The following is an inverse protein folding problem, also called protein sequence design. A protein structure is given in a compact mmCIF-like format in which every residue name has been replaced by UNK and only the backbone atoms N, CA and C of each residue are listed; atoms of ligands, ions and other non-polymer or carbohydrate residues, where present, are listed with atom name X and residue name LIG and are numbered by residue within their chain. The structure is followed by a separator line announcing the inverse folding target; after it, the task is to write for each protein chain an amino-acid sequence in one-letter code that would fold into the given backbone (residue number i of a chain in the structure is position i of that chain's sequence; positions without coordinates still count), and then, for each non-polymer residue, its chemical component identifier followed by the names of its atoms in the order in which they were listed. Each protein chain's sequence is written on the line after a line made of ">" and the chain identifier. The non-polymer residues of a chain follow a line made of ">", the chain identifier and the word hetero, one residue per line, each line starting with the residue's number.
data_IF_607684169647
#
_entry.id   IF_607684169647
#
_cell.length_a   1.000
_cell.length_b   1.000
_cell.length_c   1.000
_cell.angle_alpha   90.00
_cell.angle_beta   90.00
_cell.angle_gamma   90.00
#
_symmetry.space_group_name_H-M   'P 1'
#
loop_
_entity.id
_entity.type
_entity.pdbx_description
1 polymer ?
#
# COMPACT_ATOMS: atom_id res chain seq x y z
N UNK A 1 -1.58 -33.84 53.12
CA UNK A 1 -0.79 -33.55 53.69
C UNK A 1 0.47 -33.08 53.10
N UNK A 2 0.93 -32.57 53.35
CA UNK A 2 1.94 -32.30 54.10
C UNK A 2 1.84 -30.23 53.44
N UNK A 3 2.00 -28.94 53.79
CA UNK A 3 2.47 -28.17 53.93
C UNK A 3 3.53 -27.81 53.84
N UNK A 4 4.28 -26.58 53.49
CA UNK A 4 5.88 -26.28 54.33
C UNK A 4 5.74 -24.96 54.10
N UNK A 5 5.54 -23.92 54.41
CA UNK A 5 5.55 -22.60 54.90
C UNK A 5 7.16 -21.95 54.17
N UNK A 6 7.00 -20.68 54.28
CA UNK A 6 7.81 -19.41 54.57
C UNK A 6 9.04 -19.67 54.46
N UNK A 7 9.52 -18.26 53.82
CA UNK A 7 10.39 -17.35 54.96
C UNK A 7 10.75 -15.98 54.33
N UNK A 8 10.38 -15.10 54.71
CA UNK A 8 10.67 -13.25 54.44
C UNK A 8 11.85 -13.00 54.86
N UNK A 9 12.88 -12.18 54.14
CA UNK A 9 13.74 -11.53 55.31
C UNK A 9 13.50 -9.90 54.92
N UNK A 10 13.22 -9.24 55.54
CA UNK A 10 13.05 -8.03 55.83
C UNK A 10 14.73 -7.17 56.07
N UNK A 11 15.13 -6.71 55.38
CA UNK A 11 16.44 -5.64 55.97
C UNK A 11 16.16 -4.61 55.32
N UNK A 12 15.56 -3.70 56.59
CA UNK A 12 15.73 -2.54 56.06
C UNK A 12 17.10 -1.62 56.65
N UNK A 13 17.40 -0.54 55.77
CA UNK A 13 18.09 0.39 56.13
C UNK A 13 18.02 1.95 55.89
N UNK A 14 17.87 2.58 56.78
CA UNK A 14 17.22 3.96 57.11
C UNK A 14 18.46 5.05 56.89
N UNK A 15 18.44 6.06 55.94
CA UNK A 15 19.31 7.21 55.99
C UNK A 15 18.58 8.36 55.42
N UNK A 16 18.69 9.54 56.49
CA UNK A 16 18.07 10.55 55.72
C UNK A 16 18.03 11.52 54.88
N UNK A 17 17.50 12.19 54.58
CA UNK A 17 16.20 13.19 54.04
C UNK A 17 17.68 14.75 53.93
N UNK A 18 17.84 14.94 53.15
CA UNK A 18 18.07 16.22 53.46
C UNK A 18 17.18 17.86 52.82
N UNK A 19 17.24 18.69 53.30
CA UNK A 19 15.81 19.65 53.10
C UNK A 19 15.95 20.67 51.94
N UNK A 20 14.85 21.03 51.70
CA UNK A 20 14.53 22.01 50.87
C UNK A 20 15.48 22.43 49.36
N UNK A 21 14.55 22.42 48.28
CA UNK A 21 14.76 23.11 47.54
C UNK A 21 13.25 23.66 46.84
N UNK A 22 13.15 24.91 46.74
CA UNK A 22 12.51 26.03 45.94
C UNK A 22 11.58 25.36 44.59
N UNK A 23 10.35 25.74 44.98
CA UNK A 23 9.69 25.65 44.06
C UNK A 23 9.81 26.59 42.51
N UNK A 24 10.32 26.01 41.71
CA UNK A 24 10.65 26.35 40.34
C UNK A 24 9.00 26.71 40.01
N UNK A 25 9.00 28.08 39.08
CA UNK A 25 7.86 28.66 38.32
C UNK A 25 7.74 27.61 37.34
N UNK A 26 5.86 26.91 37.48
CA UNK A 26 5.08 26.19 36.25
C UNK A 26 5.78 26.60 35.06
N UNK A 27 6.68 26.25 34.79
CA UNK A 27 7.20 26.27 32.56
C UNK A 27 5.85 26.11 32.30
N UNK A 28 5.54 27.18 31.15
CA UNK A 28 4.25 26.87 30.42
C UNK A 28 4.49 26.00 29.20
N UNK A 29 3.71 25.54 28.90
CA UNK A 29 3.98 24.58 27.37
C UNK A 29 4.90 24.85 27.03
N UNK A 30 5.94 23.88 26.05
CA UNK A 30 7.27 23.97 25.36
C UNK A 30 6.63 24.79 24.61
N UNK A 31 7.41 26.29 24.09
CA UNK A 31 7.35 26.96 22.93
C UNK A 31 8.08 26.51 22.10
N UNK A 32 7.84 25.62 20.69
CA UNK A 32 8.74 25.30 19.67
C UNK A 32 9.13 26.40 18.83
N UNK A 33 10.15 26.67 19.65
CA UNK A 33 10.93 27.43 18.95
C UNK A 33 11.90 27.37 18.23
N UNK A 34 11.97 26.97 17.24
CA UNK A 34 12.82 25.79 16.65
C UNK A 34 12.78 26.76 15.23
N UNK A 35 12.92 28.05 14.58
CA UNK A 35 12.94 28.35 13.38
C UNK A 35 13.76 27.85 12.43
N UNK A 36 12.51 26.99 12.09
CA UNK A 36 13.18 26.00 10.55
C UNK A 36 12.71 27.16 9.35
N UNK A 37 13.49 27.59 8.92
CA UNK A 37 13.61 28.82 8.01
C UNK A 37 12.70 27.75 6.96
N UNK A 38 11.51 28.19 6.18
CA UNK A 38 11.38 27.61 5.57
C UNK A 38 11.37 28.46 4.12
N UNK A 39 12.44 27.44 3.64
CA UNK A 39 13.20 27.48 2.22
C UNK A 39 11.92 27.92 1.04
N UNK A 40 12.26 28.82 0.14
CA UNK A 40 11.35 28.62 -1.19
C UNK A 40 11.16 27.39 -1.85
N UNK A 41 10.23 26.62 -2.84
CA UNK A 41 10.25 25.75 -2.96
C UNK A 41 8.76 24.93 -2.24
N UNK A 42 9.33 23.84 -2.63
CA UNK A 42 7.86 22.70 -2.08
C UNK A 42 8.19 22.55 -0.47
N UNK A 43 7.39 23.20 0.23
CA UNK A 43 7.80 23.38 1.38
C UNK A 43 6.86 22.20 2.04
N UNK A 44 7.43 21.49 3.50
CA UNK A 44 6.90 20.72 4.19
C UNK A 44 5.39 21.50 4.46
N UNK A 45 4.02 20.43 4.92
CA UNK A 45 3.15 20.89 5.31
C UNK A 45 3.71 22.18 6.70
N UNK A 46 4.31 21.89 7.85
CA UNK A 46 4.01 22.99 8.94
C UNK A 46 4.33 24.62 7.79
N UNK A 47 5.56 24.29 7.16
CA UNK A 47 5.91 26.23 6.19
C UNK A 47 4.92 26.15 5.30
N UNK A 48 3.97 25.54 5.23
CA UNK A 48 2.32 25.95 4.05
C UNK A 48 2.19 26.55 4.74
N UNK A 49 1.45 26.03 6.18
CA UNK A 49 0.85 26.33 7.48
C UNK A 49 0.80 27.50 8.03
N UNK A 50 2.42 27.94 8.35
CA UNK A 50 2.97 29.27 8.81
C UNK A 50 2.71 30.63 7.77
N UNK A 51 3.00 30.49 6.38
CA UNK A 51 2.79 30.61 5.52
C UNK A 51 1.21 31.36 5.25
N UNK A 52 0.19 30.43 5.04
CA UNK A 52 -1.34 30.79 5.95
C UNK A 52 -1.63 31.53 6.68
N UNK A 53 -1.13 31.30 7.80
CA UNK A 53 -1.13 32.10 8.86
C UNK A 53 -1.07 33.86 9.14
N UNK A 54 0.59 33.99 8.27
CA UNK A 54 0.44 35.10 8.07
C UNK A 54 0.36 36.03 6.42
N UNK A 55 -0.49 35.07 5.94
CA UNK A 55 -0.87 35.21 4.75
C UNK A 55 -2.44 36.19 5.18
N UNK A 56 -2.99 35.93 6.11
CA UNK A 56 -4.34 36.19 7.07
C UNK A 56 -4.84 37.91 7.32
N UNK A 57 -3.39 38.49 7.14
CA UNK A 57 -3.91 40.07 6.62
C UNK A 57 -3.44 40.46 5.30
N UNK A 58 -3.71 39.78 4.74
CA UNK A 58 -3.89 39.48 3.25
C UNK A 58 -3.39 40.63 2.77
N UNK A 59 -1.74 40.66 2.89
CA UNK A 59 -0.80 41.08 2.21
C UNK A 59 -0.86 40.88 1.05
N UNK A 60 -0.94 41.10 -0.17
CA UNK A 60 -0.18 40.76 -1.44
C UNK A 60 0.57 39.69 -2.23
N UNK A 61 2.02 40.03 -1.24
CA UNK A 61 3.18 39.46 -1.49
C UNK A 61 2.91 38.17 -0.64
N UNK A 62 2.14 38.05 0.56
CA UNK A 62 2.32 36.81 1.66
C UNK A 62 1.01 35.61 0.82
N UNK A 63 0.10 36.12 0.26
CA UNK A 63 -0.64 35.66 -0.81
C UNK A 63 -0.33 34.88 -1.91
N UNK A 64 0.66 36.18 -2.69
CA UNK A 64 0.75 35.04 -4.02
C UNK A 64 1.91 34.29 -3.53
N UNK A 65 2.82 34.26 -2.57
CA UNK A 65 4.27 33.27 -1.77
C UNK A 65 2.89 31.73 -1.62
N UNK A 66 1.97 32.36 -1.18
CA UNK A 66 1.13 30.92 -0.19
C UNK A 66 0.57 29.82 -1.80
N UNK A 67 0.23 30.96 -2.83
CA UNK A 67 -0.63 30.10 -3.79
C UNK A 67 0.78 29.73 -4.58
N UNK A 68 1.87 30.58 -4.80
CA UNK A 68 2.65 29.49 -5.32
C UNK A 68 3.27 28.45 -4.78
N UNK A 69 3.17 28.19 -3.82
CA UNK A 69 3.17 27.11 -2.73
C UNK A 69 2.58 26.38 -3.25
N UNK A 70 0.83 26.44 -2.81
CA UNK A 70 -0.14 25.56 -2.87
C UNK A 70 -0.44 25.21 -4.52
N UNK A 71 -0.05 25.52 -6.01
CA UNK A 71 0.16 25.47 -6.80
C UNK A 71 1.28 24.81 -7.40
N UNK A 72 2.19 24.62 -6.52
CA UNK A 72 3.12 23.59 -6.85
C UNK A 72 3.22 22.17 -6.20
N UNK A 73 1.68 22.13 -5.89
CA UNK A 73 1.55 21.15 -4.80
C UNK A 73 -0.16 19.95 -5.30
N UNK A 74 -0.47 21.19 -6.62
CA UNK A 74 -1.08 20.33 -7.04
C UNK A 74 -1.71 19.15 -7.16
N UNK A 75 -2.58 18.41 -7.17
CA UNK A 75 -2.80 16.92 -7.11
C UNK A 75 -1.85 16.13 -5.91
N UNK A 76 -1.10 16.37 -5.09
CA UNK A 76 -0.48 15.88 -3.25
C UNK A 76 -1.94 16.08 -2.31
N UNK A 77 -3.39 16.46 -2.57
CA UNK A 77 -3.95 16.11 -1.59
C UNK A 77 -4.10 17.74 -0.64
N UNK A 78 -4.89 17.32 0.63
CA UNK A 78 -4.10 18.64 1.56
C UNK A 78 -2.62 18.19 2.40
N UNK A 79 -3.12 19.59 2.92
CA UNK A 79 -1.78 19.36 4.13
C UNK A 79 -2.00 19.16 5.60
N UNK A 80 -1.46 18.31 6.12
CA UNK A 80 -1.83 18.43 7.71
C UNK A 80 -0.39 19.00 8.40
N UNK A 81 -0.74 19.63 9.52
CA UNK A 81 0.29 19.35 10.25
C UNK A 81 -0.40 20.82 11.85
N UNK A 82 0.71 19.52 12.44
CA UNK A 82 0.19 20.12 13.97
C UNK A 82 -1.61 20.33 14.35
N UNK A 83 -2.05 19.19 14.17
CA UNK A 83 -3.77 19.18 14.52
C UNK A 83 -4.83 19.48 13.22
N UNK A 84 -3.91 20.81 12.00
CA UNK A 84 -4.74 21.38 11.59
C UNK A 84 -4.62 20.72 9.88
N UNK A 85 -5.94 20.94 9.33
CA UNK A 85 -5.48 20.57 7.63
C UNK A 85 -5.50 21.46 6.98
N UNK A 86 -5.13 21.95 5.67
CA UNK A 86 -5.67 22.61 4.58
C UNK A 86 -5.57 22.17 3.27
N UNK A 87 -6.90 22.58 2.92
CA UNK A 87 -7.73 21.96 1.77
C UNK A 87 -7.72 23.04 0.69
N UNK A 88 -6.93 22.77 -0.24
CA UNK A 88 -7.34 23.70 -1.36
C UNK A 88 -8.41 22.94 -2.54
N UNK A 89 -9.35 23.84 -2.96
CA UNK A 89 -10.53 23.33 -3.65
C UNK A 89 -10.66 24.58 -4.56
N UNK A 90 -11.20 23.85 -6.18
CA UNK A 90 -11.25 24.58 -7.00
C UNK A 90 -12.13 25.72 -7.07
N UNK A 91 -13.67 26.23 -6.15
CA UNK A 91 -14.73 26.50 -5.98
C UNK A 91 -15.00 26.49 -3.90
N UNK A 92 -15.80 27.37 -3.45
CA UNK A 92 -16.16 27.23 -2.47
C UNK A 92 -17.39 26.06 -2.26
N UNK A 93 -16.77 25.36 -1.39
CA UNK A 93 -17.29 24.17 -0.96
C UNK A 93 -17.37 23.23 0.80
N UNK A 94 -18.05 22.87 0.61
CA UNK A 94 -18.08 21.62 1.77
C UNK A 94 -16.77 20.96 2.04
N UNK A 95 -16.81 20.38 3.39
CA UNK A 95 -15.98 19.30 3.42
C UNK A 95 -16.26 18.73 4.81
N UNK A 96 -16.47 17.34 4.51
CA UNK A 96 -17.16 16.78 5.49
C UNK A 96 -16.19 15.58 5.60
N UNK A 97 -15.97 15.30 6.71
CA UNK A 97 -15.15 13.34 6.88
C UNK A 97 -15.41 13.07 8.55
N UNK A 98 -14.74 11.72 8.62
CA UNK A 98 -14.99 11.27 10.26
C UNK A 98 -14.74 12.03 11.05
N UNK A 99 -13.72 13.01 11.08
CA UNK A 99 -13.24 13.99 12.14
C UNK A 99 -14.46 14.98 12.63
N UNK A 100 -15.09 15.41 11.62
CA UNK A 100 -16.62 15.98 11.88
C UNK A 100 -17.95 15.01 11.92
N UNK A 101 -17.60 14.15 11.90
CA UNK A 101 -18.93 13.18 11.97
C UNK A 101 -19.99 13.55 10.73
N UNK A 102 -19.02 13.44 9.50
CA UNK A 102 -19.31 14.26 8.68
C UNK A 102 -20.97 15.34 8.27
N UNK A 103 -20.14 16.29 9.02
CA UNK A 103 -21.21 17.27 9.25
C UNK A 103 -20.80 18.39 8.01
N UNK A 104 -21.72 18.50 7.06
CA UNK A 104 -21.55 19.14 6.09
C UNK A 104 -21.76 20.94 6.34
N UNK A 105 -22.12 21.11 7.45
CA UNK A 105 -21.64 22.37 7.64
C UNK A 105 -20.06 23.43 8.33
N UNK A 106 -19.56 22.37 8.88
CA UNK A 106 -18.76 22.15 9.82
C UNK A 106 -17.41 22.69 9.03
N UNK A 107 -17.07 22.22 8.09
CA UNK A 107 -16.15 22.89 6.70
C UNK A 107 -16.13 23.38 5.80
N UNK A 108 -15.96 24.49 5.00
CA UNK A 108 -16.26 25.01 4.21
C UNK A 108 -14.86 26.04 3.75
N UNK A 109 -14.79 25.83 2.57
CA UNK A 109 -13.69 26.68 1.39
C UNK A 109 -14.26 27.68 1.29
N UNK A 110 -13.45 28.64 0.94
CA UNK A 110 -14.08 30.21 0.96
C UNK A 110 -12.91 31.12 -0.24
N UNK A 111 -13.08 32.00 -0.85
CA UNK A 111 -12.08 32.84 -1.54
C UNK A 111 -11.00 33.41 -0.44
N UNK A 112 -10.23 33.27 -0.57
CA UNK A 112 -8.90 33.76 0.89
C UNK A 112 -8.69 35.30 0.01
N UNK A 113 -8.85 36.15 1.02
CA UNK A 113 -8.23 37.40 0.45
C UNK A 113 -8.87 37.92 -0.72
N UNK A 114 -10.50 37.50 -0.76
CA UNK A 114 -10.94 38.12 -1.96
C UNK A 114 -10.82 38.04 -3.17
N UNK A 115 -9.01 36.74 -3.73
CA UNK A 115 -8.52 36.47 -4.55
C UNK A 115 -9.16 34.71 -5.44
N UNK A 116 -8.67 34.61 -6.24
CA UNK A 116 -9.75 33.20 -6.98
C UNK A 116 -8.96 31.76 -6.30
N UNK A 117 -7.78 31.83 -5.59
CA UNK A 117 -7.55 30.95 -4.52
C UNK A 117 -8.78 30.30 -3.45
N UNK A 118 -8.99 29.65 -3.30
CA UNK A 118 -9.90 28.88 -2.66
C UNK A 118 -9.57 27.85 -1.51
N UNK A 119 -9.83 28.39 -0.48
CA UNK A 119 -9.12 27.23 0.57
C UNK A 119 -9.67 27.52 2.20
N UNK A 120 -9.79 26.26 3.03
CA UNK A 120 -10.18 25.67 3.83
C UNK A 120 -9.03 25.35 5.09
N UNK A 121 -9.13 25.81 6.35
CA UNK A 121 -8.64 25.65 6.96
C UNK A 121 -8.68 24.78 8.26
N UNK A 122 -9.20 23.87 8.93
CA UNK A 122 -9.60 23.29 10.27
C UNK A 122 -8.80 22.53 10.57
N UNK A 123 -9.24 22.27 11.69
CA UNK A 123 -8.75 21.53 13.25
C UNK A 123 -9.44 19.66 12.58
N UNK A 124 -8.22 19.27 12.48
CA UNK A 124 -8.12 17.66 12.13
C UNK A 124 -7.44 16.62 12.87
N UNK A 125 -7.52 15.97 13.86
CA UNK A 125 -6.72 15.08 14.88
C UNK A 125 -5.84 14.46 14.00
N UNK A 126 -4.61 13.61 14.31
CA UNK A 126 -3.82 12.99 13.91
C UNK A 126 -4.67 11.08 13.72
N UNK A 127 -4.62 11.06 12.32
CA UNK A 127 -5.24 9.90 11.93
C UNK A 127 -5.45 9.50 10.36
N UNK A 128 -5.94 8.54 10.32
CA UNK A 128 -6.56 8.40 8.66
C UNK A 128 -7.32 8.35 8.26
N UNK A 129 -8.35 9.59 7.86
CA UNK A 129 -9.43 10.70 8.15
C UNK A 129 -9.67 10.26 6.58
N UNK A 130 -10.97 9.54 6.49
CA UNK A 130 -11.89 9.67 5.19
C UNK A 130 -12.89 11.28 4.96
N UNK A 131 -13.24 11.54 3.53
CA UNK A 131 -13.75 12.75 3.51
C UNK A 131 -14.28 12.83 2.22
N UNK A 132 -15.21 13.79 2.16
CA UNK A 132 -15.61 14.01 0.86
C UNK A 132 -16.31 15.68 0.74
N UNK A 133 -16.09 16.41 -0.69
CA UNK A 133 -16.16 17.53 -0.88
C UNK A 133 -18.09 17.30 -1.20
N UNK A 134 -18.64 18.95 -0.39
CA UNK A 134 -19.84 18.74 -0.37
C UNK A 134 -20.82 19.80 -1.28
N UNK A 135 -21.24 19.86 -2.03
CA UNK A 135 -22.07 21.31 -2.77
C UNK A 135 -23.96 20.71 -2.65
N UNK A 136 -24.29 21.57 -1.77
CA UNK A 136 -25.64 21.12 -1.37
C UNK A 136 -25.79 19.79 -1.34
N UNK A 137 -26.40 19.18 -1.84
CA UNK A 137 -26.75 17.67 -1.71
C UNK A 137 -25.82 16.78 -1.99
N UNK A 138 -24.89 17.03 -2.72
CA UNK A 138 -23.77 16.39 -3.98
C UNK A 138 -22.79 16.32 -3.22
N UNK A 139 -21.86 14.76 -3.34
CA UNK A 139 -20.97 14.38 -2.62
C UNK A 139 -20.07 13.90 -3.64
N UNK A 140 -18.64 14.30 -3.74
CA UNK A 140 -17.84 13.94 -4.48
C UNK A 140 -16.52 13.93 -4.03
N UNK A 141 -15.57 12.99 -4.90
CA UNK A 141 -14.00 12.70 -4.23
C UNK A 141 -13.52 13.90 -3.90
N UNK A 142 -12.23 15.00 -3.67
CA UNK A 142 -11.37 15.36 -3.74
C UNK A 142 -11.03 15.56 -5.21
N UNK A 143 -10.73 16.16 -6.05
CA UNK A 143 -10.08 15.93 -7.70
C UNK A 143 -8.58 16.08 -7.47
N UNK A 144 -8.40 16.94 -6.09
CA UNK A 144 -6.75 17.38 -5.88
C UNK A 144 -5.71 16.51 -4.96
N UNK A 145 -6.93 15.17 -4.66
CA UNK A 145 -6.11 14.26 -3.85
C UNK A 145 -6.47 13.09 -4.16
N UNK A 146 -5.29 12.18 -4.79
CA UNK A 146 -5.52 10.85 -5.48
C UNK A 146 -5.22 9.39 -4.01
N UNK A 147 -5.39 10.16 -2.67
CA UNK A 147 -5.45 8.99 -2.03
C UNK A 147 -6.88 8.82 -2.11
N UNK A 148 -7.33 7.11 -1.15
CA UNK A 148 -8.41 7.02 -1.32
C UNK A 148 -9.33 6.21 -0.50
N UNK A 149 -9.90 5.50 0.38
CA UNK A 149 -10.42 4.38 0.74
C UNK A 149 -11.63 4.05 0.21
N UNK A 150 -11.53 2.73 0.15
CA UNK A 150 -12.91 1.81 0.02
C UNK A 150 -14.16 2.93 1.22
N UNK A 151 -15.06 2.60 0.52
CA UNK A 151 -16.53 2.86 1.25
C UNK A 151 -17.90 1.98 0.95
N UNK A 152 -18.27 0.88 1.73
CA UNK A 152 -19.53 0.51 1.90
C UNK A 152 -20.98 1.07 2.03
N UNK A 153 -20.77 2.48 2.36
CA UNK A 153 -21.91 2.71 2.71
C UNK A 153 -22.75 2.76 1.36
N UNK A 154 -24.14 2.71 1.72
CA UNK A 154 -25.04 2.53 0.93
C UNK A 154 -25.51 3.52 0.01
N UNK A 155 -25.22 4.50 0.55
CA UNK A 155 -25.36 6.24 -0.42
C UNK A 155 -24.39 6.44 -1.00
N UNK A 156 -22.86 5.88 -1.16
CA UNK A 156 -21.61 6.36 -1.83
C UNK A 156 -21.94 5.95 -2.83
N UNK A 157 -21.91 6.88 -3.82
CA UNK A 157 -22.23 5.81 -5.35
C UNK A 157 -20.82 6.02 -5.73
N UNK A 158 -19.69 6.43 -5.12
CA UNK A 158 -18.97 5.53 -5.79
C UNK A 158 -17.72 4.98 -5.50
N UNK A 159 -18.29 4.28 -4.31
CA UNK A 159 -17.47 3.23 -3.30
C UNK A 159 -17.00 3.85 -3.09
N UNK A 160 -15.64 4.88 -2.67
CA UNK A 160 -14.82 5.41 -2.02
C UNK A 160 -14.58 6.86 -1.64
N UNK A 161 -13.97 7.42 -0.45
CA UNK A 161 -13.59 8.46 -0.24
C UNK A 161 -12.45 8.86 -0.52
N UNK A 162 -12.32 10.10 -0.46
CA UNK A 162 -10.86 10.49 -0.63
C UNK A 162 -10.57 10.53 0.96
N UNK A 163 -8.98 10.61 1.07
CA UNK A 163 -8.52 10.10 2.38
C UNK A 163 -7.49 11.61 2.79
N UNK A 164 -7.16 12.04 3.58
CA UNK A 164 -6.19 12.79 4.61
C UNK A 164 -5.57 11.83 6.00
N UNK A 165 -4.34 11.25 5.03
CA UNK A 165 -3.46 10.76 5.80
C UNK A 165 -2.47 12.06 6.49
N UNK A 166 -2.28 11.20 8.21
CA UNK A 166 -1.71 12.62 8.77
C UNK A 166 0.11 11.91 9.03
N UNK A 167 0.97 11.77 9.32
CA UNK A 167 2.38 11.45 9.17
C UNK A 167 2.47 10.14 10.45
N UNK A 168 1.72 10.44 11.74
CA UNK A 168 1.43 9.34 12.52
C UNK A 168 0.26 8.49 12.54
N UNK A 169 -0.49 8.56 11.64
CA UNK A 169 -1.39 7.60 11.63
C UNK A 169 -1.15 6.04 11.95
N UNK A 170 0.06 5.87 11.48
CA UNK A 170 0.94 4.07 11.79
C UNK A 170 -0.03 3.17 10.73
N UNK A 171 -0.89 4.39 9.53
CA UNK A 171 -1.04 3.09 8.46
C UNK A 171 -1.00 3.90 7.25
N UNK A 172 -0.57 2.59 6.42
CA UNK A 172 -0.37 3.13 4.86
C UNK A 172 -2.03 3.63 3.72
N UNK A 173 -1.60 4.21 3.17
CA UNK A 173 -2.89 4.58 2.27
C UNK A 173 -3.04 4.18 0.73
N UNK A 174 -3.97 4.22 0.17
CA UNK A 174 -4.36 3.86 -1.49
C UNK A 174 -4.21 5.38 -2.58
N UNK A 175 -3.80 5.33 -3.05
CA UNK A 175 -3.29 5.96 -3.99
C UNK A 175 -3.89 5.56 -5.93
N UNK A 176 -4.70 6.75 -6.40
CA UNK A 176 -4.70 6.24 -7.94
C UNK A 176 -3.72 6.65 -8.20
N UNK A 177 -3.11 5.99 -9.32
CA UNK A 177 -1.90 6.42 -10.31
C UNK A 177 -2.77 6.42 -12.01
N UNK A 178 -1.78 7.22 -12.80
CA UNK A 178 -2.56 7.30 -14.24
C UNK A 178 -2.93 5.76 -14.39
N UNK A 179 -3.80 5.60 -15.69
CA UNK A 179 -4.06 4.39 -15.80
C UNK A 179 -3.33 3.63 -17.09
N UNK A 180 -2.93 2.72 -17.01
CA UNK A 180 -2.37 2.06 -18.19
C UNK A 180 -2.80 1.35 -19.18
N UNK A 181 -2.64 2.13 -20.55
CA UNK A 181 -2.93 2.27 -21.90
C UNK A 181 -2.03 1.17 -22.58
N UNK A 182 -2.39 0.34 -23.36
CA UNK A 182 -1.17 -0.68 -24.22
C UNK A 182 -2.34 -0.21 -25.46
N UNK A 183 -1.17 0.14 -26.50
CA UNK A 183 -1.99 0.36 -27.99
C UNK A 183 -1.88 -0.95 -29.08
N UNK A 184 -1.00 -2.32 -28.34
CA UNK A 184 -1.05 -3.34 -28.83
C UNK A 184 -2.27 -4.36 -28.52
N UNK A 185 -2.64 -4.82 -27.28
CA UNK A 185 -3.43 -5.22 -26.60
C UNK A 185 -5.07 -4.43 -26.58
N UNK A 186 -4.98 -3.09 -27.12
CA UNK A 186 -6.27 -2.24 -27.04
C UNK A 186 -7.18 -1.57 -26.26
N UNK A 187 -6.30 -1.85 -24.97
CA UNK A 187 -7.50 -1.51 -23.87
C UNK A 187 -6.37 -0.58 -22.63
N UNK A 188 -7.14 -0.21 -21.56
CA UNK A 188 -6.51 0.18 -20.55
C UNK A 188 -6.92 -0.09 -19.35
N UNK A 189 -6.41 -0.21 -18.58
CA UNK A 189 -6.77 -0.49 -16.71
C UNK A 189 -6.16 0.56 -15.67
N UNK A 190 -7.23 0.42 -14.79
CA UNK A 190 -7.03 1.22 -13.78
C UNK A 190 -6.07 0.41 -12.74
N UNK A 191 -4.43 1.55 -12.52
CA UNK A 191 -3.80 1.42 -11.30
C UNK A 191 -3.49 1.67 -10.54
N UNK A 192 -3.92 1.58 -9.30
CA UNK A 192 -3.49 1.88 -7.06
C UNK A 192 -2.23 1.69 -6.92
N UNK A 193 -2.17 1.96 -6.24
CA UNK A 193 -0.80 2.04 -5.28
C UNK A 193 -0.92 1.90 -3.92
N UNK A 194 -0.98 1.23 -2.90
CA UNK A 194 -0.59 1.39 -1.75
C UNK A 194 0.94 1.72 -1.49
N UNK A 195 0.86 2.99 -0.30
CA UNK A 195 2.10 3.40 0.03
C UNK A 195 1.91 3.42 1.52
N UNK A 196 3.35 2.81 1.91
CA UNK A 196 3.30 2.55 3.10
C UNK A 196 2.94 3.54 4.66
N UNK A 197 3.17 2.90 6.00
CA UNK A 197 2.83 3.95 7.30
C UNK A 197 3.94 5.37 6.87
N UNK A 198 3.53 6.58 6.89
CA UNK A 198 4.22 7.65 7.16
C UNK A 198 5.24 7.78 6.03
N UNK A 199 4.74 7.28 4.39
CA UNK A 199 5.31 7.59 3.75
C UNK A 199 5.53 8.85 3.36
N UNK A 200 4.59 10.05 3.19
CA UNK A 200 4.61 11.41 3.45
C UNK A 200 4.87 12.08 4.34
N UNK A 201 5.31 12.03 5.23
CA UNK A 201 6.17 12.51 6.57
C UNK A 201 7.26 13.05 5.61
N UNK A 202 7.68 13.94 6.05
CA UNK A 202 8.85 14.84 6.00
C UNK A 202 9.82 14.45 5.78
N UNK A 203 10.68 13.58 6.78
CA UNK A 203 11.61 13.21 7.19
C UNK A 203 11.76 12.05 6.83
N UNK A 204 10.75 10.86 5.91
CA UNK A 204 10.61 10.32 4.89
C UNK A 204 10.94 10.84 3.24
N UNK A 205 10.93 11.71 3.10
CA UNK A 205 10.57 12.94 1.94
C UNK A 205 11.63 12.12 0.84
N UNK A 206 12.86 11.68 1.22
CA UNK A 206 14.13 10.64 0.12
C UNK A 206 14.01 9.30 0.62
N UNK A 207 13.35 8.74 1.15
CA UNK A 207 13.47 7.59 1.46
C UNK A 207 12.72 7.01 0.38
N UNK A 208 13.23 5.65 -0.18
CA UNK A 208 13.05 4.77 -0.88
C UNK A 208 12.23 3.30 -0.94
N UNK A 209 11.37 2.71 -1.31
CA UNK A 209 11.27 1.26 -0.93
C UNK A 209 10.93 0.17 -2.48
N UNK A 210 11.35 -1.08 -1.45
CA UNK A 210 11.35 -2.16 -2.20
C UNK A 210 9.70 -1.73 -2.81
N UNK A 211 9.54 -2.93 -3.87
CA UNK A 211 7.85 -2.96 -4.65
C UNK A 211 8.06 -4.28 -5.22
N UNK A 212 6.45 -4.54 -5.41
CA UNK A 212 5.66 -5.18 -5.27
C UNK A 212 4.42 -5.16 -6.18
N UNK A 213 4.45 -5.58 -7.14
CA UNK A 213 3.53 -5.77 -8.19
C UNK A 213 2.31 -6.76 -7.97
N UNK A 214 1.57 -6.02 -8.27
CA UNK A 214 0.18 -7.68 -8.04
C UNK A 214 -0.68 -7.45 -9.31
N UNK A 215 -1.16 -8.40 -9.67
CA UNK A 215 -1.91 -8.96 -10.28
C UNK A 215 -3.20 -8.86 -10.31
N UNK A 216 -4.76 -8.43 -10.81
CA UNK A 216 -5.84 -8.63 -10.93
C UNK A 216 -6.17 -7.14 -9.35
N UNK A 217 -5.61 -6.35 -9.85
CA UNK A 217 -5.60 -4.98 -8.51
C UNK A 217 -6.97 -4.27 -8.38
N UNK A 218 -8.22 -4.93 -9.37
CA UNK A 218 -9.19 -5.06 -8.35
C UNK A 218 -9.96 -6.19 -7.50
N UNK A 219 -9.16 -7.19 -7.05
CA UNK A 219 -9.01 -8.01 -6.00
C UNK A 219 -8.12 -7.78 -4.88
N UNK A 220 -7.40 -7.03 -4.94
CA UNK A 220 -5.84 -6.83 -3.92
C UNK A 220 -6.29 -5.85 -2.81
N UNK A 221 -7.29 -4.87 -2.64
CA UNK A 221 -7.48 -4.27 -2.01
C UNK A 221 -9.07 -4.51 -0.95
N UNK A 222 -9.26 -3.86 0.06
CA UNK A 222 -10.28 -3.82 0.39
C UNK A 222 -11.29 -3.67 0.21
N UNK A 223 -12.39 -4.08 -0.68
CA UNK A 223 -13.38 -4.02 -1.72
C UNK A 223 -14.35 -4.94 -0.84
N UNK A 224 -15.59 -4.29 -1.20
CA UNK A 224 -16.78 -4.63 -0.59
C UNK A 224 -17.81 -5.48 -2.01
N UNK A 225 -17.66 -5.26 -3.14
CA UNK A 225 -18.35 -5.57 -4.01
C UNK A 225 -16.81 -6.34 -5.75
N UNK A 226 -15.82 -7.07 -5.22
CA UNK A 226 -14.94 -7.26 -5.97
C UNK A 226 -15.14 -9.30 -6.13
N UNK A 227 -15.43 -9.54 -7.09
CA UNK A 227 -14.50 -11.12 -6.96
C UNK A 227 -15.38 -12.42 -6.58
N UNK A 228 -15.03 -13.17 -7.11
CA UNK A 228 -15.35 -15.01 -6.36
C UNK A 228 -15.78 -14.24 -5.08
N UNK A 229 -14.86 -14.17 -4.37
CA UNK A 229 -14.92 -14.56 -2.70
C UNK A 229 -16.36 -13.02 -2.01
N UNK A 230 -16.62 -12.39 -2.77
CA UNK A 230 -17.25 -11.11 -2.52
C UNK A 230 -16.72 -10.16 -1.42
N UNK A 231 -15.13 -10.21 -1.63
CA UNK A 231 -14.21 -9.84 -0.46
C UNK A 231 -12.96 -9.27 -1.39
N UNK A 232 -11.88 -8.40 -1.28
CA UNK A 232 -10.79 -8.62 -1.72
C UNK A 232 -9.77 -8.72 -0.82
N UNK A 233 -8.30 -8.90 -1.07
CA UNK A 233 -7.28 -9.78 -0.10
C UNK A 233 -6.74 -8.67 0.77
N UNK A 234 -7.63 -7.73 1.09
CA UNK A 234 -7.35 -6.82 1.78
C UNK A 234 -5.77 -6.48 2.49
N UNK A 235 -4.99 -6.42 1.10
CA UNK A 235 -3.26 -6.32 1.30
C UNK A 235 -2.69 -5.23 2.05
N UNK A 236 -3.65 -4.25 1.73
CA UNK A 236 -2.90 -2.55 2.49
C UNK A 236 -3.46 -3.43 4.34
N UNK A 237 -4.68 -3.95 3.91
CA UNK A 237 -4.89 -4.16 5.64
C UNK A 237 -3.53 -5.34 6.26
N UNK A 238 -3.49 -6.44 5.56
CA UNK A 238 -2.56 -6.95 6.01
C UNK A 238 -1.28 -6.36 6.30
N UNK A 239 -0.67 -5.57 5.02
CA UNK A 239 0.68 -4.59 5.68
C UNK A 239 0.47 -3.83 6.53
N UNK A 240 -0.60 -2.96 6.70
CA UNK A 240 -0.51 -2.21 8.00
C UNK A 240 0.01 -3.06 9.21
N UNK A 241 -0.71 -4.35 9.56
CA UNK A 241 -0.59 -5.62 10.59
C UNK A 241 0.86 -5.93 10.98
N UNK A 242 1.32 -6.41 9.48
CA UNK A 242 2.38 -6.94 9.44
C UNK A 242 4.02 -6.24 9.41
N UNK A 243 3.62 -4.55 9.02
CA UNK A 243 4.36 -3.76 9.29
C UNK A 243 4.63 -3.02 10.99
N UNK A 244 3.17 -2.73 11.35
CA UNK A 244 3.23 -2.60 12.41
C UNK A 244 3.86 -3.80 13.82
N UNK A 245 3.56 -4.52 12.83
CA UNK A 245 4.25 -5.89 14.04
C UNK A 245 6.12 -6.33 13.95
N UNK A 246 6.69 -5.60 12.73
CA UNK A 246 7.95 -5.31 12.73
C UNK A 246 7.75 -6.68 11.81
N UNK A 247 7.36 -7.45 10.99
CA UNK A 247 7.47 -8.50 10.78
C UNK A 247 8.05 -8.48 8.86
N UNK A 248 6.77 -7.42 8.44
CA UNK A 248 7.40 -7.21 6.82
C UNK A 248 8.29 -6.08 6.95
N UNK A 249 8.95 -5.40 6.02
CA UNK A 249 9.43 -4.14 5.63
C UNK A 249 8.21 -3.26 4.90
N UNK A 250 8.49 -1.91 5.46
CA UNK A 250 7.71 -0.90 4.70
C UNK A 250 8.00 -1.07 3.34
N UNK A 251 6.75 -1.34 2.67
CA UNK A 251 6.93 -1.46 0.68
C UNK A 251 6.05 -0.37 -0.10
N UNK A 252 6.19 -0.33 -0.96
CA UNK A 252 5.44 -0.26 -1.84
C UNK A 252 3.98 -1.55 -2.84
N UNK A 253 3.20 -1.27 -2.85
CA UNK A 253 2.40 -2.26 -3.30
C UNK A 253 1.87 -1.84 -4.96
N UNK A 254 1.64 -1.75 -6.37
CA UNK A 254 1.33 -0.98 -7.18
C UNK A 254 0.36 -2.48 -7.81
N UNK A 255 -0.98 -2.46 -8.17
CA UNK A 255 -1.53 -3.24 -8.58
C UNK A 255 -2.25 -2.55 -9.85
N UNK A 256 -1.99 -3.50 -11.04
CA UNK A 256 -2.98 -3.51 -12.10
C UNK A 256 -3.98 -4.02 -12.20
N UNK A 257 -5.40 -3.11 -12.16
CA UNK A 257 -6.91 -4.04 -12.37
C UNK A 257 -6.49 -4.47 -13.76
N UNK A 258 -7.53 -6.39 -13.77
CA UNK A 258 -7.35 -6.98 -14.95
C UNK A 258 -8.95 -6.10 -15.83
N UNK A 259 -8.51 -6.59 -17.14
CA UNK A 259 -9.44 -6.72 -18.23
C UNK A 259 -10.64 -7.18 -18.30
N UNK A 260 -11.56 -7.05 -19.06
CA UNK A 260 -12.19 -8.73 -20.12
C UNK A 260 -11.58 -9.51 -20.81
N UNK A 261 -10.38 -9.39 -21.05
CA UNK A 261 -9.13 -10.07 -22.00
C UNK A 261 -8.39 -10.51 -20.63
N UNK A 262 -8.37 -10.44 -19.46
CA UNK A 262 -7.42 -11.30 -18.41
C UNK A 262 -7.21 -12.81 -19.01
N UNK A 263 -8.63 -13.36 -19.50
CA UNK A 263 -8.06 -14.94 -19.60
C UNK A 263 -7.19 -15.00 -20.67
N UNK A 264 -7.02 -14.24 -21.71
CA UNK A 264 -6.06 -14.42 -22.83
C UNK A 264 -4.89 -13.47 -22.66
N UNK A 265 -4.95 -12.97 -21.79
CA UNK A 265 -3.82 -12.23 -21.23
C UNK A 265 -2.89 -12.87 -20.04
N UNK A 266 -3.20 -13.33 -19.55
CA UNK A 266 -2.75 -14.10 -18.18
C UNK A 266 -2.64 -15.72 -18.67
N UNK A 267 -2.51 -16.59 -19.40
CA UNK A 267 -1.95 -17.29 -20.27
C UNK A 267 -3.09 -18.57 -21.18
N UNK A 268 -4.24 -18.04 -20.99
CA UNK A 268 -5.23 -19.11 -21.97
C UNK A 268 -5.07 -18.83 -23.42
N UNK A 269 -4.18 -17.66 -23.44
CA UNK A 269 -3.63 -17.13 -24.99
C UNK A 269 -2.26 -16.86 -25.47
N UNK A 270 -1.14 -17.92 -25.25
CA UNK A 270 0.14 -17.18 -24.95
C UNK A 270 0.28 -16.25 -26.02
N UNK A 271 0.14 -16.26 -27.40
CA UNK A 271 0.65 -14.95 -27.97
C UNK A 271 0.26 -13.86 -27.50
N UNK A 272 -1.60 -13.46 -26.84
CA UNK A 272 -1.52 -12.52 -26.13
C UNK A 272 -1.47 -11.94 -25.07
N UNK A 273 -0.81 -13.47 -24.08
CA UNK A 273 0.20 -13.24 -23.07
C UNK A 273 1.79 -12.96 -23.42
N UNK A 274 2.09 -13.32 -23.86
CA UNK A 274 3.25 -12.43 -24.60
C UNK A 274 3.65 -11.34 -24.87
N UNK A 275 2.27 -10.68 -25.68
CA UNK A 275 2.01 -9.26 -25.57
C UNK A 275 2.05 -8.50 -24.39
N UNK A 276 0.93 -8.58 -23.49
CA UNK A 276 1.02 -8.56 -22.14
C UNK A 276 2.29 -7.94 -21.62
N UNK A 277 2.96 -9.34 -21.42
CA UNK A 277 4.77 -9.19 -20.50
C UNK A 277 5.02 -8.17 -20.87
N UNK A 278 5.50 -7.83 -22.32
CA UNK A 278 6.13 -6.76 -22.99
C UNK A 278 5.22 -5.74 -22.44
N UNK A 279 3.92 -5.24 -22.65
CA UNK A 279 3.30 -4.34 -22.16
C UNK A 279 3.38 -4.00 -20.65
N UNK A 280 3.38 -4.98 -20.04
CA UNK A 280 3.44 -4.98 -18.32
C UNK A 280 5.33 -4.20 -18.33
N UNK A 281 6.68 -5.36 -18.54
CA UNK A 281 7.71 -4.36 -18.61
C UNK A 281 7.89 -2.94 -19.47
N UNK A 282 7.36 -2.97 -20.43
CA UNK A 282 8.21 -1.75 -21.34
C UNK A 282 6.98 -0.42 -21.15
N UNK A 283 5.89 -0.61 -20.38
CA UNK A 283 5.44 0.49 -20.61
C UNK A 283 4.54 0.63 -18.77
N UNK A 284 3.74 -0.65 -18.52
CA UNK A 284 3.20 -0.16 -17.72
C UNK A 284 3.77 0.12 -15.83
N UNK A 285 4.72 -0.95 -16.05
CA UNK A 285 5.54 -0.62 -14.55
C UNK A 285 6.73 0.38 -14.44
N UNK A 286 7.76 0.88 -16.02
CA UNK A 286 7.96 2.27 -15.93
C UNK A 286 7.10 3.42 -15.64
N UNK A 287 6.17 3.50 -16.37
CA UNK A 287 4.70 4.64 -16.01
C UNK A 287 4.45 4.70 -14.47
N UNK A 288 3.93 3.08 -13.91
CA UNK A 288 4.01 3.63 -12.78
C UNK A 288 4.88 3.83 -11.72
N UNK A 289 5.99 3.34 -11.67
CA UNK A 289 7.26 3.48 -10.52
C UNK A 289 7.50 4.78 -11.08
N UNK A 290 7.11 5.40 -12.07
CA UNK A 290 7.73 7.27 -12.24
C UNK A 290 6.59 8.05 -11.06
N UNK A 291 5.89 7.76 -10.14
CA UNK A 291 4.60 7.90 -9.57
C UNK A 291 5.26 7.75 -8.12
N UNK A 292 6.01 6.83 -7.98
CA UNK A 292 6.05 6.50 -6.16
C UNK A 292 7.88 6.58 -6.28
N UNK A 293 8.41 6.87 -4.62
CA UNK A 293 9.88 6.65 -4.35
C UNK A 293 10.47 5.14 -4.12
N UNK A 294 10.18 4.74 -5.42
CA UNK A 294 10.90 3.24 -5.33
C UNK A 294 12.57 2.92 -4.66
N UNK A 295 13.23 2.06 -4.73
CA UNK A 295 14.71 1.54 -4.07
C UNK A 295 15.13 1.85 -5.33
N UNK A 296 15.06 1.61 -6.84
CA UNK A 296 15.29 1.53 -8.02
C UNK A 296 16.24 -0.01 -8.06
N UNK A 297 15.63 -1.00 -6.63
CA UNK A 297 16.19 -2.42 -6.77
C UNK A 297 15.77 -3.38 -7.78
N UNK A 298 15.48 -4.52 -8.13
CA UNK A 298 15.00 -5.77 -8.31
C UNK A 298 13.37 -5.89 -7.89
N UNK A 299 12.39 -6.10 -8.62
CA UNK A 299 11.08 -5.63 -8.38
C UNK A 299 10.71 -6.93 -7.63
N UNK A 300 9.84 -7.36 -6.81
CA UNK A 300 8.54 -8.51 -6.90
C UNK A 300 7.32 -8.43 -7.49
N UNK A 301 6.68 -9.60 -7.77
CA UNK A 301 5.78 -9.83 -8.48
C UNK A 301 4.91 -11.23 -7.95
N UNK A 302 3.76 -10.77 -8.03
CA UNK A 302 2.02 -11.78 -7.34
C UNK A 302 1.45 -11.83 -8.07
N UNK A 303 0.56 -12.77 -7.41
CA UNK A 303 -0.98 -12.99 -8.06
C UNK A 303 -1.50 -14.44 -7.72
N UNK A 304 -2.94 -14.31 -7.91
CA UNK A 304 -3.06 -15.82 -7.94
C UNK A 304 -4.15 -16.37 -9.31
N UNK A 305 -4.39 -18.02 -8.88
CA UNK A 305 -4.91 -18.48 -10.08
C UNK A 305 -4.04 -17.79 -11.60
N UNK A 306 -4.93 -17.68 -13.00
CA UNK A 306 -4.44 -17.37 -13.60
C UNK A 306 -3.46 -16.25 -13.37
N UNK A 307 -3.51 -15.11 -12.45
CA UNK A 307 -2.19 -14.16 -12.11
C UNK A 307 -1.33 -14.29 -11.38
N UNK A 308 -1.00 -15.57 -10.69
CA UNK A 308 -0.30 -17.04 -10.31
C UNK A 308 0.81 -17.05 -11.35
N UNK A 309 -0.01 -17.67 -12.33
CA UNK A 309 0.73 -18.22 -13.59
C UNK A 309 1.79 -17.17 -14.21
N UNK A 310 1.09 -16.03 -14.71
CA UNK A 310 1.66 -14.80 -15.41
C UNK A 310 2.51 -13.52 -14.71
N UNK A 311 2.30 -14.15 -13.53
CA UNK A 311 3.36 -13.99 -12.51
C UNK A 311 4.49 -14.57 -12.56
N UNK A 312 4.29 -15.64 -12.34
CA UNK A 312 5.49 -16.81 -12.55
C UNK A 312 6.17 -16.53 -13.82
N UNK A 313 5.63 -16.79 -14.98
CA UNK A 313 5.66 -16.41 -16.49
C UNK A 313 6.95 -15.25 -16.30
N UNK A 314 6.53 -13.71 -15.63
CA UNK A 314 7.20 -12.62 -16.02
C UNK A 314 8.40 -12.88 -15.55
N UNK A 315 8.75 -13.28 -14.34
CA UNK A 315 9.67 -13.31 -13.38
C UNK A 315 10.88 -14.49 -13.50
N UNK A 316 10.11 -15.64 -14.03
CA UNK A 316 10.71 -16.94 -15.15
C UNK A 316 12.04 -16.28 -16.82
N UNK A 317 10.95 -15.05 -16.76
CA UNK A 317 10.91 -14.68 -18.35
C UNK A 317 12.50 -13.53 -18.70
N UNK A 318 11.96 -12.58 -17.40
CA UNK A 318 12.45 -11.26 -17.18
C UNK A 318 12.98 -11.37 -15.89
N UNK A 319 14.52 -12.41 -15.03
CA UNK A 319 15.21 -12.50 -13.63
C UNK A 319 15.86 -10.96 -13.49
N UNK A 320 16.45 -10.38 -14.99
CA UNK A 320 16.77 -9.09 -14.91
C UNK A 320 16.00 -7.85 -13.90
N UNK A 321 14.89 -8.17 -14.08
CA UNK A 321 13.72 -6.63 -13.59
C UNK A 321 13.20 -7.54 -12.14
N UNK A 322 13.21 -8.73 -12.05
CA UNK A 322 12.87 -9.80 -10.90
C UNK A 322 13.76 -10.53 -9.81
N UNK A 323 13.25 -9.97 -8.61
CA UNK A 323 13.76 -10.38 -7.81
C UNK A 323 13.13 -12.11 -7.00
N UNK A 324 11.88 -11.72 -7.42
CA UNK A 324 10.96 -12.82 -6.72
C UNK A 324 9.91 -12.52 -7.31
N UNK A 325 9.08 -13.69 -6.88
CA UNK A 325 7.45 -13.76 -7.82
C UNK A 325 6.51 -14.55 -6.42
N UNK A 326 5.51 -14.14 -6.55
CA UNK A 326 4.50 -15.63 -5.44
C UNK A 326 3.63 -15.46 -6.36
N UNK A 327 3.11 -16.87 -6.35
CA UNK A 327 1.90 -17.07 -6.89
C UNK A 327 0.78 -18.63 -6.08
N UNK A 328 0.30 -17.78 -5.57
CA UNK A 328 -0.94 -18.01 -4.79
C UNK A 328 -1.94 -19.36 -5.63
N UNK A 329 -2.19 -20.42 -5.38
CA UNK A 329 -2.98 -21.09 -5.98
C UNK A 329 -2.80 -21.09 -7.69
N UNK A 330 -1.91 -21.50 -7.84
CA UNK A 330 -1.62 -20.66 -9.26
C UNK A 330 -2.00 -22.21 -10.57
N UNK A 331 -2.55 -21.06 -11.94
CA UNK A 331 -2.99 -21.92 -12.69
C UNK A 331 -2.18 -22.64 -13.87
N UNK A 332 -1.61 -23.88 -13.15
CA UNK A 332 -0.79 -24.25 -13.80
C UNK A 332 -0.79 -25.55 -14.40
N UNK A 333 -1.62 -25.47 -15.28
CA UNK A 333 -2.19 -26.91 -16.21
C UNK A 333 -1.08 -27.30 -16.84
N UNK A 334 -1.62 -28.11 -17.39
CA UNK A 334 -0.55 -28.64 -18.36
C UNK A 334 -1.42 -28.23 -19.53
N UNK A 335 -0.60 -27.75 -21.19
CA UNK A 335 -0.55 -27.56 -22.23
C UNK A 335 -1.81 -27.93 -22.98
N UNK A 336 -2.71 -27.52 -23.48
CA UNK A 336 -3.92 -27.47 -24.10
C UNK A 336 -4.24 -26.22 -25.02
N UNK A 337 -3.89 -27.08 -26.33
CA UNK A 337 -4.06 -26.26 -27.00
C UNK A 337 -3.37 -24.75 -27.42
N UNK A 338 -3.41 -23.65 -27.06
CA UNK A 338 -2.74 -22.38 -27.04
C UNK A 338 -2.71 -22.15 -25.47
N UNK A 339 -2.76 -22.75 -24.45
CA UNK A 339 -2.78 -22.29 -23.22
C UNK A 339 -1.37 -22.26 -22.76
N UNK A 340 -0.63 -21.23 -22.16
CA UNK A 340 0.82 -21.44 -21.54
C UNK A 340 0.43 -22.28 -20.69
N UNK A 341 1.86 -23.26 -20.57
CA UNK A 341 1.98 -24.41 -19.94
C UNK A 341 3.32 -24.57 -18.83
N UNK A 342 3.48 -23.05 -17.82
CA UNK A 342 4.90 -22.80 -16.82
C UNK A 342 5.18 -24.28 -16.44
N UNK A 343 4.42 -25.27 -16.27
CA UNK A 343 5.11 -26.50 -15.45
C UNK A 343 5.91 -27.36 -16.86
N UNK A 344 5.53 -27.21 -18.13
CA UNK A 344 6.14 -27.45 -19.47
C UNK A 344 7.12 -27.10 -19.59
N UNK A 345 7.46 -25.54 -19.10
CA UNK A 345 8.53 -24.50 -19.63
C UNK A 345 9.23 -24.42 -18.49
N UNK A 346 9.36 -24.60 -17.13
CA UNK A 346 9.89 -24.38 -16.43
C UNK A 346 11.34 -25.12 -16.48
N UNK A 347 11.76 -26.27 -17.22
CA UNK A 347 13.08 -27.11 -17.04
C UNK A 347 13.58 -26.06 -18.26
N UNK A 348 13.03 -25.22 -19.35
CA UNK A 348 13.84 -24.66 -20.08
C UNK A 348 14.07 -22.86 -19.28
N UNK A 349 13.93 -22.74 -18.78
CA UNK A 349 14.22 -21.51 -18.12
C UNK A 349 15.63 -21.59 -17.11
N UNK A 350 15.76 -23.10 -16.61
CA UNK A 350 17.14 -23.51 -15.82
C UNK A 350 17.08 -22.65 -14.56
N UNK A 351 18.12 -22.66 -13.74
CA UNK A 351 18.36 -21.89 -12.20
C UNK A 351 18.42 -20.43 -12.49
N UNK A 352 18.02 -20.10 -11.94
CA UNK A 352 17.77 -18.50 -12.00
C UNK A 352 17.84 -18.19 -10.37
N UNK A 353 18.57 -16.63 -10.08
CA UNK A 353 18.53 -15.99 -9.18
C UNK A 353 17.10 -15.57 -8.70
N UNK A 354 16.08 -16.32 -8.38
CA UNK A 354 14.29 -15.90 -7.60
C UNK A 354 14.42 -16.41 -6.84
N UNK A 355 13.62 -15.68 -5.81
CA UNK A 355 12.65 -15.88 -4.67
C UNK A 355 11.37 -16.57 -4.88
N UNK A 356 10.77 -17.28 -4.84
CA UNK A 356 9.71 -17.80 -5.29
C UNK A 356 9.07 -18.66 -4.18
N UNK A 357 7.64 -17.79 -3.78
CA UNK A 357 6.75 -18.37 -2.95
C UNK A 357 5.39 -19.06 -3.59
N UNK A 358 5.82 -20.55 -3.62
CA UNK A 358 4.05 -21.09 -4.36
C UNK A 358 3.42 -21.94 -3.18
N UNK A 359 1.71 -21.77 -3.32
CA UNK A 359 0.75 -22.45 -2.12
C UNK A 359 -0.03 -22.85 -3.02
N UNK A 360 -0.78 -23.75 -2.47
CA UNK A 360 -2.28 -24.10 -2.59
C UNK A 360 -3.22 -24.24 -1.62
N UNK A 361 -4.23 -24.41 -1.43
CA UNK A 361 -5.66 -24.63 -0.49
C UNK A 361 -5.80 -26.07 -0.76
N UNK A 362 -6.02 -26.58 -2.31
CA UNK A 362 -6.73 -27.97 -2.22
C UNK A 362 -5.78 -29.52 -2.04
N UNK A 363 -6.57 -30.39 -2.08
CA UNK A 363 -5.48 -32.12 -1.66
C UNK A 363 -5.19 -32.22 -3.46
N UNK A 364 -3.86 -32.74 -3.69
CA UNK A 364 -3.07 -33.26 -4.29
C UNK A 364 -3.98 -34.33 -5.17
N UNK A 365 -4.44 -35.52 -4.07
CA UNK A 365 -5.04 -36.21 -4.99
C UNK A 365 -6.45 -36.14 -5.74
N UNK A 366 -6.83 -34.83 -5.98
CA UNK A 366 -8.02 -34.68 -6.91
C UNK A 366 -7.60 -33.95 -7.72
N UNK A 367 -6.80 -32.83 -7.13
CA UNK A 367 -6.23 -31.71 -8.26
C UNK A 367 -7.04 -30.74 -7.49
N UNK A 368 -7.33 -30.32 -6.21
CA UNK A 368 -8.64 -29.29 -6.27
C UNK A 368 -7.64 -28.15 -5.76
N UNK A 369 -8.04 -26.70 -6.38
CA UNK A 369 -7.52 -25.69 -6.44
C UNK A 369 -5.59 -25.99 -7.28
N UNK A 370 -5.89 -26.73 -8.01
CA UNK A 370 -4.48 -26.86 -8.79
C UNK A 370 -3.24 -27.49 -7.98
N UNK A 371 -4.18 -28.41 -6.96
CA UNK A 371 -2.42 -28.49 -6.05
C UNK A 371 -1.07 -29.46 -6.38
N UNK A 372 -2.09 -30.32 -7.70
CA UNK A 372 -0.82 -31.44 -7.85
C UNK A 372 -0.29 -30.95 -9.49
N UNK A 373 -1.05 -29.77 -10.23
CA UNK A 373 0.15 -29.01 -10.57
C UNK A 373 1.28 -28.08 -10.30
N UNK A 374 0.37 -27.54 -8.67
CA UNK A 374 1.77 -26.84 -8.23
C UNK A 374 2.88 -27.33 -7.64
N UNK A 375 2.61 -28.71 -7.09
CA UNK A 375 3.59 -29.52 -6.25
C UNK A 375 4.66 -30.01 -7.55
N UNK A 376 3.85 -30.19 -9.26
CA UNK A 376 5.10 -30.47 -9.98
C UNK A 376 5.90 -29.12 -10.53
N UNK A 377 5.46 -28.25 -10.52
CA UNK A 377 6.05 -27.22 -10.61
C UNK A 377 6.91 -26.68 -9.26
N UNK A 378 6.48 -27.31 -8.40
CA UNK A 378 7.58 -27.01 -7.22
C UNK A 378 8.83 -27.91 -7.36
N UNK A 379 8.21 -29.64 -7.79
CA UNK A 379 9.46 -30.50 -7.79
C UNK A 379 10.14 -30.10 -8.73
N UNK A 380 9.87 -29.57 -9.82
CA UNK A 380 10.96 -28.88 -11.68
C UNK A 380 12.17 -28.12 -10.85
N UNK A 381 11.26 -27.06 -10.01
CA UNK A 381 12.37 -25.59 -9.40
C UNK A 381 13.30 -26.20 -8.14
N UNK A 382 13.03 -27.43 -7.86
CA UNK A 382 13.73 -28.26 -7.25
C UNK A 382 14.98 -28.89 -7.24
N UNK A 383 14.72 -29.68 -8.19
CA UNK A 383 15.30 -30.10 -9.32
C UNK A 383 16.13 -29.26 -10.09
N UNK A 384 15.78 -28.30 -10.50
CA UNK A 384 16.64 -26.75 -11.21
C UNK A 384 17.85 -26.88 -10.05
N UNK A 385 17.29 -26.51 -8.99
CA UNK A 385 18.34 -26.41 -7.57
C UNK A 385 17.68 -25.11 -6.74
N UNK A 386 16.84 -24.54 -6.77
CA UNK A 386 15.88 -24.22 -5.87
C UNK A 386 16.36 -24.83 -4.35
N UNK A 387 16.37 -24.14 -3.20
CA UNK A 387 16.47 -24.55 -2.12
C UNK A 387 14.69 -24.16 -1.35
N UNK A 388 14.24 -25.37 -1.14
CA UNK A 388 12.70 -25.62 -0.47
C UNK A 388 12.68 -25.62 1.05
N UNK A 389 11.81 -24.93 1.35
CA UNK A 389 11.36 -24.62 2.76
C UNK A 389 9.94 -24.51 2.81
N UNK A 390 9.34 -25.09 3.89
CA UNK A 390 8.17 -25.18 3.87
C UNK A 390 7.23 -23.97 5.30
N UNK A 391 6.76 -23.10 4.81
CA UNK A 391 5.69 -22.09 5.63
C UNK A 391 5.46 -22.62 6.95
N UNK A 392 5.49 -21.93 7.87
CA UNK A 392 5.81 -20.85 7.88
C UNK A 392 7.64 -20.22 8.35
N UNK A 393 8.64 -21.28 8.01
CA UNK A 393 9.67 -21.32 8.54
C UNK A 393 11.17 -21.05 6.84
N UNK A 394 10.17 -20.13 6.26
CA UNK A 394 10.82 -19.40 4.97
C UNK A 394 11.72 -18.70 5.32
N UNK A 395 13.25 -18.36 4.37
CA UNK A 395 13.63 -17.23 4.22
C UNK A 395 13.80 -16.48 2.84
N UNK A 396 13.97 -15.51 2.34
CA UNK A 396 14.29 -15.29 1.26
C UNK A 396 15.63 -15.50 0.87
N UNK A 397 16.18 -15.14 -0.43
CA UNK A 397 17.16 -15.71 -1.01
C UNK A 397 17.73 -15.88 -2.82
N UNK A 398 18.67 -16.09 -2.75
CA UNK A 398 18.76 -16.33 -4.32
C UNK A 398 18.54 -17.71 -4.17
N UNK A 399 17.46 -18.49 -5.31
CA UNK A 399 17.28 -19.81 -5.40
C UNK A 399 16.68 -20.02 -4.03
N UNK A 400 15.92 -19.14 -3.44
CA UNK A 400 14.92 -19.84 -2.24
C UNK A 400 13.68 -19.91 -2.98
N UNK A 401 13.23 -21.17 -2.19
CA UNK A 401 11.54 -22.01 -2.75
C UNK A 401 10.78 -22.07 -1.13
N UNK A 402 9.99 -20.65 -1.00
CA UNK A 402 8.83 -20.88 0.03
C UNK A 402 7.75 -22.20 -0.64
N UNK A 403 7.27 -22.80 0.04
CA UNK A 403 5.92 -23.76 -0.26
C UNK A 403 5.66 -23.55 0.71
N UNK A 404 3.91 -23.44 0.15
CA UNK A 404 2.80 -23.13 1.53
C UNK A 404 1.70 -24.30 1.07
N UNK A 405 1.09 -25.58 1.87
CA UNK A 405 -0.25 -25.98 1.95
C UNK A 405 -1.15 -25.49 3.11
N UNK A 406 -2.12 -25.13 2.19
CA UNK A 406 -3.34 -24.68 3.26
C UNK A 406 -4.18 -25.29 3.27
N UNK A 407 -4.31 -26.46 4.13
CA UNK A 407 -5.34 -27.96 4.04
C UNK A 407 -6.65 -27.31 4.15
N UNK A 408 -7.46 -27.48 2.07
CA UNK A 408 -9.36 -27.13 2.79
C UNK A 408 -9.33 -25.95 2.70
N UNK A 409 -8.53 -24.39 1.92
CA UNK A 409 -8.68 -23.50 1.73
C UNK A 409 -8.98 -23.06 0.19
N UNK A 410 -10.06 -22.76 0.02
CA UNK A 410 -10.94 -22.75 -1.50
C UNK A 410 -10.18 -21.73 -2.30
N UNK A 411 -10.52 -21.61 -3.25
CA UNK A 411 -10.07 -21.00 -4.21
C UNK A 411 -10.58 -19.84 -4.72
N UNK A 412 -10.48 -18.61 -3.68
CA UNK A 412 -11.35 -17.23 -3.69
C UNK A 412 -10.26 -16.75 -2.73
N UNK A 413 -10.47 -15.02 -2.75
CA UNK A 413 -10.16 -14.11 -1.90
C UNK A 413 -10.25 -14.54 -0.47
N UNK A 414 -11.33 -14.93 -0.14
CA UNK A 414 -10.89 -15.05 1.14
C UNK A 414 -9.82 -16.17 1.84
N UNK A 415 -10.15 -17.27 1.05
CA UNK A 415 -8.78 -17.85 1.21
C UNK A 415 -7.52 -17.38 0.99
N UNK A 416 -7.40 -16.61 0.09
CA UNK A 416 -5.96 -15.50 -0.31
C UNK A 416 -5.75 -14.62 1.00
N UNK A 417 -6.53 -13.76 0.86
CA UNK A 417 -6.36 -12.96 2.21
C UNK A 417 -5.59 -13.34 3.17
N UNK A 418 -6.47 -15.23 3.93
CA UNK A 418 -6.35 -15.71 5.15
C UNK A 418 -4.41 -15.86 5.28
N UNK A 419 -4.14 -15.94 3.96
CA UNK A 419 -2.76 -16.30 3.98
C UNK A 419 -1.42 -15.19 3.05
N UNK A 420 -2.25 -14.25 2.62
CA UNK A 420 -1.28 -13.45 2.42
C UNK A 420 -0.23 -13.06 2.88
N UNK A 421 -0.24 -13.01 4.40
CA UNK A 421 0.66 -12.31 5.24
C UNK A 421 2.44 -12.99 5.50
N UNK A 422 1.51 -14.21 4.67
CA UNK A 422 2.86 -15.53 4.57
C UNK A 422 3.82 -14.66 3.61
N UNK A 423 3.18 -15.17 2.17
CA UNK A 423 4.32 -14.54 0.98
C UNK A 423 4.79 -13.34 1.33
N UNK A 424 4.24 -12.17 2.06
CA UNK A 424 4.48 -10.81 2.49
C UNK A 424 5.98 -10.93 3.39
N UNK A 425 5.45 -11.68 4.36
CA UNK A 425 6.94 -11.96 5.12
C UNK A 425 7.41 -12.72 4.33
N UNK A 426 7.86 -13.68 3.89
CA UNK A 426 8.81 -14.63 2.89
C UNK A 426 9.74 -13.49 1.96
N UNK A 427 8.58 -12.55 1.38
CA UNK A 427 9.38 -11.49 0.43
C UNK A 427 10.23 -10.33 1.03
N UNK A 428 9.28 -10.01 1.58
CA UNK A 428 10.24 -8.86 2.51
C UNK A 428 9.99 -8.64 3.91
N UNK A 429 11.22 -9.64 4.50
CA UNK A 429 10.97 -9.78 6.10
C UNK A 429 11.80 -8.39 6.28
N UNK A 430 11.61 -7.87 7.57
CA UNK A 430 11.92 -6.44 8.18
C UNK A 430 13.15 -7.01 8.95
N UNK A 431 13.63 -6.44 8.33
CA UNK A 431 15.80 -6.97 8.77
C UNK A 431 15.47 -6.04 10.21
N UNK A 432 15.60 -7.37 10.93
CA UNK A 432 16.47 -7.07 12.51
C UNK A 432 17.22 -6.24 12.50
N UNK A 433 17.39 -4.65 12.92
CA UNK A 433 18.79 -4.23 13.03
C UNK A 433 19.05 -4.34 14.53
#
# INVERSE_FOLDING_TARGET
>A
MRTLALSLFILGCHSAAPAGSEAEPDAGPPTVDGGTTCAPGLAGAPCVLDRYDRAQGCDPTAVATLRTELDARAGLGPLWAGGRALFRTAAPIGIAGDWNNWDTTALASSAFCGTDLVIAVGAVPTGLHPYKLVDGAAWSLDPLDPAFAYDDFAGNADGRNSVLDTPDSGLGHLVELDPACSTVLGNCRDVTAYLPPAYDAPENGTRTYPVLFMHDGQNVWDDHDCCFGHTGWEVNVTLDSEIANAKVAPIIVIAAASTTARNNEYGLDEPTMLQFISFQVDQLQPAALAHVRHDGGKLAIAGSSLGGLVAMELAMRHPEIYSAAASLSGAFWPRMDQHTALRDEVPGFGKQALAIYLDHGGDPSDNSDGAADTIEVRDQLVTLGWQRSDSPSCAPGPNALCYDWAPGATHDELAWKARAWRFLEFLFPAQLH
#
